data_IF_072285189484
#
_entry.id   IF_072285189484
#
_cell.length_a   1.000
_cell.length_b   1.000
_cell.length_c   1.000
_cell.angle_alpha   90.00
_cell.angle_beta   90.00
_cell.angle_gamma   90.00
#
_symmetry.space_group_name_H-M   'P 1'
#
loop_
_entity.id
_entity.type
_entity.pdbx_description
1 polymer ?
#
# COMPACT_ATOMS: atom_id res chain seq x y z
N UNK A 1 -5.49 4.80 1.19
CA UNK A 1 -4.57 5.25 2.32
C UNK A 1 -4.31 3.96 2.84
N UNK A 2 -3.56 3.36 2.93
CA UNK A 2 -2.93 2.31 3.46
C UNK A 2 -2.53 2.63 5.00
N UNK A 3 -2.74 2.19 5.42
CA UNK A 3 -1.71 1.96 7.13
C UNK A 3 -0.71 1.68 7.02
N UNK A 4 0.52 1.96 6.99
CA UNK A 4 1.69 0.72 6.77
C UNK A 4 1.87 0.02 7.97
N UNK A 5 2.04 -0.89 7.38
CA UNK A 5 2.11 -2.30 8.30
C UNK A 5 3.49 -2.61 9.80
N UNK A 6 4.38 -1.75 8.69
CA UNK A 6 5.71 -1.13 10.01
C UNK A 6 6.13 0.04 9.42
N UNK A 7 6.73 1.28 10.47
CA UNK A 7 6.68 2.23 10.33
C UNK A 7 8.30 2.23 11.29
N UNK A 8 9.44 3.16 10.85
CA UNK A 8 10.79 3.46 11.20
C UNK A 8 11.33 5.07 11.43
N UNK A 9 11.26 5.48 12.57
CA UNK A 9 12.26 6.85 12.49
C UNK A 9 13.69 6.69 13.35
N UNK A 10 15.01 6.30 12.58
CA UNK A 10 15.94 6.62 13.28
C UNK A 10 16.74 7.69 13.19
N UNK A 11 17.63 7.82 14.31
CA UNK A 11 18.82 8.85 14.01
C UNK A 11 19.96 8.56 14.79
N UNK A 12 20.66 8.62 14.31
CA UNK A 12 22.25 8.45 15.10
C UNK A 12 23.22 9.64 15.26
N UNK A 13 24.33 9.75 16.21
CA UNK A 13 25.09 10.88 15.77
C UNK A 13 26.59 10.14 16.34
N UNK A 14 27.59 10.70 15.60
CA UNK A 14 28.83 9.60 15.25
C UNK A 14 29.84 11.10 16.04
N UNK A 15 31.05 11.02 16.52
CA UNK A 15 32.02 11.58 16.52
C UNK A 15 33.40 10.62 16.45
N UNK A 16 34.45 11.76 15.98
CA UNK A 16 35.52 10.76 15.78
C UNK A 16 35.78 10.00 17.25
N UNK A 17 37.10 9.58 17.05
CA UNK A 17 37.78 8.38 18.25
C UNK A 17 39.14 9.78 18.23
N UNK A 18 39.57 9.98 19.41
CA UNK A 18 40.36 10.11 20.28
C UNK A 18 41.92 10.65 19.20
N UNK A 19 42.18 9.07 18.43
CA UNK A 19 43.02 9.07 17.47
C UNK A 19 42.61 9.55 15.95
N UNK A 20 41.48 10.01 15.66
CA UNK A 20 40.94 10.52 14.24
C UNK A 20 41.18 9.46 13.36
N UNK A 21 41.26 7.71 14.01
CA UNK A 21 41.03 6.35 12.94
C UNK A 21 39.66 6.08 12.74
N UNK A 22 38.67 6.25 14.09
CA UNK A 22 37.32 5.70 13.68
C UNK A 22 36.37 6.92 14.27
N UNK A 23 34.83 6.16 13.34
CA UNK A 23 34.59 7.22 14.03
C UNK A 23 33.35 6.44 15.09
N UNK A 24 33.13 6.82 16.28
CA UNK A 24 32.48 6.38 17.18
C UNK A 24 30.74 6.91 17.57
N UNK A 25 29.91 5.82 17.77
CA UNK A 25 28.79 6.24 18.28
C UNK A 25 28.24 6.93 19.72
N UNK A 26 28.10 8.45 19.41
CA UNK A 26 27.64 9.55 20.58
C UNK A 26 26.35 9.12 21.60
N UNK A 27 25.78 8.70 19.96
CA UNK A 27 23.95 8.96 20.45
C UNK A 27 23.35 8.19 19.73
N UNK A 28 22.39 7.80 19.75
CA UNK A 28 21.64 7.05 19.17
C UNK A 28 19.91 6.87 19.49
N UNK A 29 19.15 7.14 18.38
CA UNK A 29 17.64 6.79 18.90
C UNK A 29 16.37 6.09 17.65
N UNK A 30 15.51 5.16 18.19
CA UNK A 30 15.55 4.09 17.43
C UNK A 30 14.01 4.26 17.63
N UNK A 31 12.67 4.55 16.86
CA UNK A 31 11.42 4.33 17.00
C UNK A 31 10.26 3.50 15.62
N UNK A 32 9.68 3.17 16.16
CA UNK A 32 8.81 1.91 15.24
C UNK A 32 7.33 1.87 15.12
N UNK A 33 6.79 2.24 14.21
CA UNK A 33 5.29 1.93 14.30
C UNK A 33 5.00 0.58 13.97
N UNK A 34 3.78 0.24 14.16
CA UNK A 34 3.18 -1.22 13.87
C UNK A 34 3.82 -2.11 14.36
N UNK A 35 4.92 -2.12 15.35
CA UNK A 35 5.36 -3.11 15.95
C UNK A 35 4.92 -3.11 18.03
N UNK A 36 3.62 -1.91 18.05
CA UNK A 36 2.80 -2.13 19.32
C UNK A 36 1.59 -1.46 19.02
N UNK A 37 0.49 -1.61 20.04
CA UNK A 37 -0.40 -0.46 19.77
C UNK A 37 -0.37 0.96 19.76
N UNK A 38 1.11 1.56 20.13
CA UNK A 38 0.89 3.02 20.09
C UNK A 38 2.37 2.99 18.89
N UNK A 39 3.01 3.58 18.85
CA UNK A 39 4.69 4.00 18.50
C UNK A 39 5.70 3.71 19.86
N UNK A 40 6.32 2.73 19.66
CA UNK A 40 7.25 2.79 20.41
C UNK A 40 9.03 3.17 20.21
N UNK A 41 9.83 3.00 21.46
CA UNK A 41 10.83 3.01 20.79
C UNK A 41 11.71 1.85 21.41
N UNK A 42 13.05 1.93 20.67
CA UNK A 42 14.27 0.78 20.88
C UNK A 42 15.17 1.21 21.80
N UNK A 43 15.16 1.42 22.89
CA UNK A 43 15.75 2.64 24.37
C UNK A 43 17.12 1.03 24.25
N UNK A 44 17.30 -0.27 24.12
CA UNK A 44 17.86 -1.17 24.69
C UNK A 44 19.03 -1.49 23.46
N UNK A 45 18.55 -1.07 22.55
CA UNK A 45 19.42 -1.53 20.71
C UNK A 45 20.04 -0.39 20.73
N UNK A 46 19.31 1.26 21.37
CA UNK A 46 19.94 2.43 20.76
C UNK A 46 21.35 2.78 22.22
N UNK A 47 21.25 2.35 23.55
CA UNK A 47 22.04 1.98 24.44
C UNK A 47 23.07 0.96 24.08
N UNK A 48 22.49 0.05 23.44
CA UNK A 48 23.73 -0.90 22.80
C UNK A 48 24.73 -0.42 22.36
N UNK A 49 24.52 0.87 20.98
CA UNK A 49 25.02 1.17 20.03
C UNK A 49 26.19 2.44 20.63
N UNK A 50 25.54 2.92 21.53
CA UNK A 50 26.32 3.83 22.28
C UNK A 50 27.90 3.82 22.86
N UNK A 51 28.65 4.39 22.31
CA UNK A 51 29.73 3.99 22.17
C UNK A 51 30.97 2.79 21.31
N UNK A 52 29.98 2.37 21.01
CA UNK A 52 30.96 1.24 19.51
C UNK A 52 31.35 1.80 18.49
N UNK A 53 32.47 1.69 17.95
CA UNK A 53 33.17 1.98 16.81
C UNK A 53 32.30 1.47 15.40
N UNK A 54 31.41 2.48 14.82
CA UNK A 54 30.79 2.63 13.34
C UNK A 54 31.38 1.74 12.17
N UNK A 55 31.03 0.68 11.51
CA UNK A 55 32.29 0.09 11.18
C UNK A 55 32.79 0.62 9.85
N UNK A 56 34.08 -0.08 9.65
CA UNK A 56 34.98 0.66 8.55
C UNK A 56 34.24 -0.39 7.20
N UNK A 57 33.83 -1.75 7.29
CA UNK A 57 33.78 -2.37 5.92
C UNK A 57 32.42 -2.81 6.67
N UNK A 58 30.85 -2.75 6.13
CA UNK A 58 30.07 -3.71 5.66
C UNK A 58 30.37 -4.87 5.56
N UNK A 59 30.41 -5.83 6.12
CA UNK A 59 30.75 -7.17 6.01
C UNK A 59 29.69 -8.28 6.63
N UNK A 60 29.85 -9.55 6.29
CA UNK A 60 29.19 -10.44 7.62
C UNK A 60 29.87 -10.50 9.01
N UNK A 61 29.35 -10.51 9.60
CA UNK A 61 29.62 -10.29 11.18
C UNK A 61 30.28 -8.81 11.88
N UNK A 62 29.69 -7.59 11.13
CA UNK A 62 29.43 -6.10 11.59
C UNK A 62 29.01 -5.59 12.84
N UNK A 63 29.01 -4.63 13.35
CA UNK A 63 28.16 -3.83 13.70
C UNK A 63 26.44 -3.93 13.71
N UNK A 64 26.51 -3.60 12.47
CA UNK A 64 24.48 -4.47 12.49
C UNK A 64 24.22 -5.80 13.08
N UNK A 65 24.78 -6.69 12.33
CA UNK A 65 24.48 -7.89 12.86
C UNK A 65 24.63 -8.28 14.61
N UNK A 66 25.17 -7.74 15.54
CA UNK A 66 25.11 -7.51 17.02
C UNK A 66 23.84 -6.06 17.04
N UNK A 67 23.98 -5.13 16.65
CA UNK A 67 22.65 -4.63 16.90
C UNK A 67 21.25 -4.71 16.17
N UNK A 68 21.00 -5.62 15.40
CA UNK A 68 19.76 -6.58 14.76
C UNK A 68 19.36 -7.53 15.80
N UNK A 69 20.63 -8.52 16.22
CA UNK A 69 20.29 -9.05 17.52
C UNK A 69 20.10 -8.57 18.65
N UNK A 70 20.40 -7.33 19.27
CA UNK A 70 19.63 -6.86 20.28
C UNK A 70 18.29 -6.13 19.78
N UNK A 71 17.95 -5.74 18.47
CA UNK A 71 16.72 -5.07 18.47
C UNK A 71 15.69 -6.61 18.28
N UNK A 72 16.20 -7.49 17.19
CA UNK A 72 15.30 -8.92 17.43
C UNK A 72 14.28 -9.24 18.95
N UNK A 73 15.86 -9.23 20.10
CA UNK A 73 15.34 -9.50 21.77
C UNK A 73 14.38 -8.71 21.86
N UNK A 74 14.58 -7.02 21.54
CA UNK A 74 13.84 -6.13 21.49
C UNK A 74 12.29 -5.77 21.38
N UNK A 75 12.28 -6.19 19.98
CA UNK A 75 10.85 -6.11 19.17
C UNK A 75 10.63 -7.37 19.30
N UNK A 76 10.32 -8.03 20.34
CA UNK A 76 8.82 -9.23 20.23
C UNK A 76 7.55 -9.24 19.51
N UNK A 77 6.82 -9.67 18.61
CA UNK A 77 5.49 -10.38 18.52
C UNK A 77 4.99 -11.28 18.83
N UNK A 78 4.04 -11.36 19.29
CA UNK A 78 3.74 -12.80 19.49
C UNK A 78 2.77 -13.72 18.69
N UNK A 79 2.45 -14.48 17.90
CA UNK A 79 1.92 -14.68 16.80
C UNK A 79 0.68 -14.28 16.70
N UNK A 80 -0.08 -14.48 17.61
CA UNK A 80 -1.37 -14.17 17.90
C UNK A 80 -1.94 -12.18 17.91
N UNK A 81 -1.05 -11.34 17.33
CA UNK A 81 -0.80 -10.13 17.56
C UNK A 81 -1.83 -9.48 16.76
N UNK A 82 -2.85 -8.44 17.28
CA UNK A 82 -3.25 -7.59 16.27
C UNK A 82 -3.17 -7.13 14.92
N UNK A 83 -3.98 -7.17 13.61
CA UNK A 83 -3.01 -7.07 12.44
C UNK A 83 -2.14 -8.45 11.34
N UNK A 84 -1.91 -9.34 12.48
CA UNK A 84 -1.25 -10.30 12.09
C UNK A 84 0.30 -10.65 11.59
N UNK A 85 0.66 -11.38 10.83
CA UNK A 85 2.22 -11.10 9.90
C UNK A 85 3.12 -10.58 10.86
N UNK A 86 3.19 -11.40 11.80
CA UNK A 86 4.56 -10.79 13.29
C UNK A 86 5.60 -11.40 12.83
N UNK A 87 5.90 -12.50 11.64
CA UNK A 87 7.44 -12.31 11.29
C UNK A 87 7.60 -11.72 10.25
N UNK A 88 6.56 -11.37 9.36
CA UNK A 88 6.86 -10.05 7.92
C UNK A 88 7.76 -8.92 9.02
N UNK A 89 6.61 -8.35 10.03
CA UNK A 89 6.63 -7.11 11.24
C UNK A 89 8.17 -6.93 12.06
N UNK A 90 8.93 -8.24 11.94
CA UNK A 90 9.78 -8.44 12.35
C UNK A 90 10.90 -8.21 11.71
N UNK A 91 10.78 -9.25 11.22
CA UNK A 91 11.76 -8.74 9.09
C UNK A 91 11.74 -7.53 8.55
N UNK A 92 10.78 -6.75 8.96
CA UNK A 92 10.50 -5.15 8.06
C UNK A 92 11.52 -4.17 9.04
N UNK A 93 11.55 -4.18 10.73
CA UNK A 93 12.38 -3.79 11.64
C UNK A 93 13.79 -3.91 11.58
N UNK A 94 14.05 -4.93 11.23
CA UNK A 94 15.45 -5.65 11.01
C UNK A 94 15.57 -4.71 9.56
N UNK A 95 15.28 -4.99 8.58
CA UNK A 95 15.47 -4.39 6.98
C UNK A 95 15.59 -3.23 7.18
N UNK A 96 14.58 -2.09 7.54
CA UNK A 96 14.81 -0.82 8.17
C UNK A 96 16.32 -0.85 8.96
N UNK A 97 16.34 -1.29 10.26
CA UNK A 97 18.00 -1.03 10.80
C UNK A 97 19.06 -1.19 9.41
N UNK A 98 18.95 -2.26 8.49
CA UNK A 98 19.75 -2.39 7.60
C UNK A 98 19.88 -1.54 6.46
N UNK A 99 18.85 -1.20 5.98
CA UNK A 99 18.97 -0.07 5.06
C UNK A 99 19.52 1.53 5.61
N UNK A 100 19.35 1.77 7.13
CA UNK A 100 19.75 2.48 7.98
C UNK A 100 21.67 2.68 8.09
N UNK A 101 21.85 1.60 8.27
CA UNK A 101 23.43 1.20 8.41
C UNK A 101 24.22 1.77 7.02
N UNK A 102 23.13 1.37 5.99
CA UNK A 102 23.92 1.50 4.40
C UNK A 102 23.62 2.99 4.35
N UNK A 103 22.64 3.94 4.55
CA UNK A 103 22.21 5.04 4.29
C UNK A 103 23.15 6.03 5.16
N UNK A 104 23.46 5.29 6.35
CA UNK A 104 24.12 6.40 7.07
C UNK A 104 26.07 5.74 6.94
N UNK A 105 26.53 4.94 5.89
CA UNK A 105 27.53 4.81 5.90
C UNK A 105 28.27 5.41 4.58
N UNK A 106 27.13 5.89 3.64
CA UNK A 106 26.94 6.27 2.31
C UNK A 106 27.02 7.84 2.72
N UNK A 107 26.09 8.44 3.50
CA UNK A 107 26.38 9.89 4.39
C UNK A 107 27.85 10.22 4.87
N UNK A 108 27.89 9.26 5.59
CA UNK A 108 29.56 9.22 5.76
C UNK A 108 30.32 9.90 4.99
N UNK A 109 30.18 8.71 4.16
CA UNK A 109 31.51 8.97 2.82
C UNK A 109 30.65 10.36 2.21
N UNK A 110 29.67 10.75 2.04
CA UNK A 110 29.45 11.88 1.56
C UNK A 110 30.45 13.23 2.53
N UNK A 111 30.11 13.47 3.47
CA UNK A 111 30.42 14.40 4.28
C UNK A 111 32.06 14.02 4.63
N UNK A 112 32.39 13.44 4.82
CA UNK A 112 33.96 12.99 4.30
C UNK A 112 34.82 13.77 3.36
N UNK A 113 34.00 13.38 2.19
CA UNK A 113 34.88 14.42 1.26
C UNK A 113 34.52 15.42 0.94
N UNK A 114 33.39 15.83 1.81
CA UNK A 114 33.21 17.48 1.63
C UNK A 114 34.26 18.09 2.50
N UNK A 115 34.24 16.93 3.78
CA UNK A 115 35.75 17.74 4.75
C UNK A 115 36.93 18.08 4.45
N UNK A 116 36.95 16.82 3.52
CA UNK A 116 38.47 16.74 2.65
C UNK A 116 38.80 18.05 2.00
N UNK A 117 37.97 18.68 1.19
CA UNK A 117 37.94 19.50 0.51
C UNK A 117 38.27 20.80 1.39
N UNK A 118 37.81 20.78 2.46
CA UNK A 118 38.03 21.88 4.08
C UNK A 118 39.53 21.72 4.71
N UNK A 119 40.32 20.26 4.12
CA UNK A 119 41.43 20.12 4.67
C UNK A 119 41.13 19.76 5.92
N UNK A 120 40.31 19.32 6.43
CA UNK A 120 39.69 18.99 7.77
C UNK A 120 39.81 17.12 8.18
N UNK A 121 40.56 17.23 8.92
CA UNK A 121 41.14 15.65 9.25
C UNK A 121 40.22 14.91 10.02
N UNK A 122 39.76 13.91 8.86
CA UNK A 122 38.21 13.28 9.70
C UNK A 122 39.13 11.49 9.50
N UNK A 123 38.25 10.97 10.69
CA UNK A 123 38.69 8.60 10.23
C UNK A 123 37.69 8.52 8.82
N UNK A 124 38.45 7.51 8.43
CA UNK A 124 37.74 7.07 6.87
C UNK A 124 36.45 7.22 6.60
N UNK A 125 36.08 7.38 5.48
CA UNK A 125 34.76 6.74 4.99
C UNK A 125 34.68 5.53 5.21
N UNK A 126 33.28 5.04 5.43
CA UNK A 126 33.35 3.34 5.23
C UNK A 126 32.61 2.99 4.37
N UNK A 127 32.98 2.02 3.67
CA UNK A 127 32.73 1.22 2.72
C UNK A 127 31.78 -0.21 2.60
N UNK A 128 30.90 -0.05 2.10
CA UNK A 128 29.54 -0.33 1.62
C UNK A 128 29.79 -1.41 0.28
N UNK A 129 29.55 -2.73 0.23
CA UNK A 129 30.22 -3.53 -0.76
C UNK A 129 28.75 -3.04 -1.77
N UNK A 130 29.20 -2.80 -3.18
CA UNK A 130 28.66 -2.83 -4.60
C UNK A 130 26.92 -3.59 -4.31
N UNK A 131 26.67 -5.00 -4.28
CA UNK A 131 25.66 -5.57 -3.95
C UNK A 131 24.69 -4.98 -3.08
N UNK A 132 24.90 -4.21 -1.84
CA UNK A 132 24.28 -3.59 -1.46
C UNK A 132 23.81 -2.38 -1.29
N UNK A 133 24.20 -1.33 -2.33
CA UNK A 133 24.21 -0.40 -2.62
C UNK A 133 22.75 -0.07 -3.36
N UNK A 134 22.29 -0.97 -3.78
CA UNK A 134 20.81 -0.58 -4.58
C UNK A 134 20.03 -0.59 -3.37
N UNK A 135 20.23 -1.39 -2.18
CA UNK A 135 19.09 -1.04 -0.82
C UNK A 135 19.07 0.55 -0.17
N UNK A 136 20.03 1.32 -0.77
CA UNK A 136 20.42 2.51 -0.10
C UNK A 136 18.68 3.34 -1.00
N UNK A 137 18.54 2.62 -2.39
CA UNK A 137 17.63 3.23 -3.43
C UNK A 137 16.41 3.43 -3.22
N UNK A 138 15.31 4.55 -2.70
CA UNK A 138 14.17 4.58 -2.72
C UNK A 138 13.30 5.16 -3.78
N UNK A 139 12.47 4.00 -4.12
CA UNK A 139 11.25 3.97 -5.11
C UNK A 139 10.66 5.27 -4.98
N UNK A 140 10.26 5.99 -3.47
CA UNK A 140 9.86 6.93 -3.36
C UNK A 140 10.18 8.16 -4.02
N UNK A 141 12.07 8.23 -3.58
CA UNK A 141 12.59 9.38 -4.15
C UNK A 141 12.90 9.83 -5.27
N UNK A 142 12.91 8.51 -6.30
CA UNK A 142 13.13 8.42 -7.57
C UNK A 142 12.12 8.83 -8.59
N UNK A 143 12.29 9.37 -9.41
CA UNK A 143 11.39 9.87 -10.82
C UNK A 143 10.72 8.47 -11.35
N UNK A 144 9.28 8.69 -10.53
CA UNK A 144 8.71 7.52 -11.50
C UNK A 144 8.66 7.46 -12.91
N UNK A 145 8.82 5.97 -13.58
CA UNK A 145 8.68 6.01 -14.62
C UNK A 145 7.40 6.55 -15.18
N UNK A 146 7.30 6.91 -16.75
CA UNK A 146 6.12 7.03 -17.56
C UNK A 146 5.13 5.85 -17.80
N UNK A 147 4.25 5.74 -17.21
CA UNK A 147 3.37 4.89 -17.92
C UNK A 147 3.27 4.77 -19.42
N UNK A 148 3.14 3.75 -20.27
CA UNK A 148 2.72 3.85 -21.47
C UNK A 148 2.49 2.64 -21.89
N UNK A 149 1.62 2.40 -22.77
CA UNK A 149 0.61 1.03 -22.99
C UNK A 149 0.20 1.11 -24.75
N UNK A 150 0.54 0.07 -25.18
CA UNK A 150 0.04 -0.21 -26.92
C UNK A 150 -0.72 -1.16 -27.24
N UNK A 151 -1.58 -0.79 -27.73
CA UNK A 151 -2.88 -1.49 -27.80
C UNK A 151 -3.51 -1.89 -29.00
N UNK A 152 -3.24 -3.08 -29.87
CA UNK A 152 -3.01 -3.85 -30.95
C UNK A 152 -4.87 -4.16 -31.62
N UNK A 153 -5.49 -3.92 -32.81
CA UNK A 153 -6.59 -4.67 -32.81
C UNK A 153 -6.35 -4.73 -34.38
N UNK A 154 -6.85 -5.43 -34.44
CA UNK A 154 -6.93 -5.86 -36.53
C UNK A 154 -7.98 -4.73 -36.60
N UNK A 155 -7.41 -4.22 -38.01
CA UNK A 155 -8.51 -3.38 -38.95
C UNK A 155 -9.92 -4.24 -38.88
N UNK A 156 -11.10 -3.46 -39.04
CA UNK A 156 -12.50 -4.01 -39.50
C UNK A 156 -12.57 -4.85 -40.70
N UNK A 157 -12.18 -5.95 -40.86
CA UNK A 157 -12.24 -6.60 -41.82
C UNK A 157 -13.92 -6.31 -42.06
N UNK A 158 -13.89 -5.33 -43.29
CA UNK A 158 -15.35 -5.02 -44.06
C UNK A 158 -15.31 -6.53 -44.49
N UNK A 159 -16.64 -7.35 -44.38
CA UNK A 159 -16.42 -8.22 -45.01
C UNK A 159 -17.03 -8.14 -46.60
N UNK A 160 -15.70 -7.66 -47.39
CA UNK A 160 -16.17 -8.09 -48.74
C UNK A 160 -16.15 -9.79 -48.66
N UNK A 161 -17.07 -10.36 -48.36
CA UNK A 161 -17.27 -11.69 -48.56
C UNK A 161 -16.31 -12.62 -48.72
N UNK A 162 -17.01 -13.67 -49.47
CA UNK A 162 -16.29 -14.89 -50.35
C UNK A 162 -15.90 -14.18 -51.68
N UNK A 163 -16.81 -13.54 -52.06
CA UNK A 163 -17.18 -12.90 -53.68
C UNK A 163 -15.54 -12.48 -54.01
N UNK A 164 -14.51 -12.76 -53.97
CA UNK A 164 -13.63 -12.21 -54.42
C UNK A 164 -12.97 -13.76 -55.39
N UNK A 165 -13.34 -15.39 -55.21
CA UNK A 165 -13.31 -16.37 -56.14
C UNK A 165 -14.65 -16.66 -56.83
N UNK A 166 -15.51 -16.09 -57.28
CA UNK A 166 -16.56 -16.56 -57.91
C UNK A 166 -17.41 -15.02 -58.55
N UNK A 167 -17.32 -14.92 -59.96
CA UNK A 167 -18.36 -13.80 -60.59
C UNK A 167 -17.82 -12.23 -60.79
N UNK A 168 -18.37 -11.91 -62.04
CA UNK A 168 -18.04 -10.54 -62.05
C UNK A 168 -18.39 -9.75 -61.58
N UNK A 169 -18.02 -8.60 -60.71
CA UNK A 169 -18.70 -7.51 -60.10
C UNK A 169 -19.59 -6.53 -61.25
N UNK A 170 -20.72 -6.71 -60.57
CA UNK A 170 -21.61 -5.59 -61.31
C UNK A 170 -21.86 -4.54 -60.42
N UNK A 171 -20.97 -3.45 -61.07
CA UNK A 171 -21.26 -2.53 -59.84
C UNK A 171 -22.48 -1.87 -59.41
N UNK A 172 -23.04 -2.39 -58.40
CA UNK A 172 -24.29 -1.73 -57.54
C UNK A 172 -24.07 -0.63 -57.09
N UNK A 173 -25.38 -0.06 -57.02
CA UNK A 173 -25.26 1.35 -56.85
C UNK A 173 -24.55 1.34 -55.25
N UNK A 174 -23.88 2.12 -54.26
CA UNK A 174 -23.70 2.29 -53.09
C UNK A 174 -24.56 2.06 -52.30
N UNK A 175 -24.49 0.33 -51.60
CA UNK A 175 -25.80 -0.12 -50.60
C UNK A 175 -25.36 1.00 -49.44
N UNK A 176 -26.18 1.61 -48.95
CA UNK A 176 -25.64 3.10 -48.06
C UNK A 176 -25.81 1.40 -46.55
N UNK A 177 -24.90 1.27 -46.20
CA UNK A 177 -24.48 0.48 -45.60
C UNK A 177 -25.41 1.01 -43.97
N UNK A 178 -26.56 0.45 -43.75
CA UNK A 178 -27.35 0.70 -42.46
C UNK A 178 -26.33 0.83 -41.05
N UNK A 179 -25.41 -0.33 -41.00
CA UNK A 179 -24.58 -0.83 -40.16
C UNK A 179 -22.99 -0.16 -40.15
N UNK A 180 -22.98 0.69 -40.39
CA UNK A 180 -21.50 1.73 -40.45
C UNK A 180 -20.87 1.76 -39.26
N UNK A 181 -21.29 1.16 -38.12
CA UNK A 181 -20.82 1.27 -36.72
C UNK A 181 -20.20 -0.09 -36.24
N UNK A 182 -20.20 -0.97 -36.81
CA UNK A 182 -20.04 -2.17 -36.65
C UNK A 182 -18.52 -2.71 -36.70
N UNK A 183 -17.76 -2.75 -35.93
CA UNK A 183 -16.02 -3.20 -35.63
C UNK A 183 -15.57 -1.97 -35.65
N UNK A 184 -16.26 -0.70 -35.52
CA UNK A 184 -15.27 0.65 -35.40
C UNK A 184 -14.99 0.79 -33.32
N UNK A 185 -13.76 1.04 -32.96
CA UNK A 185 -14.05 1.68 -31.69
C UNK A 185 -14.81 3.27 -31.09
N UNK A 186 -15.93 2.99 -31.53
CA UNK A 186 -16.57 4.16 -31.01
C UNK A 186 -16.68 4.53 -29.51
N UNK A 187 -16.69 5.39 -29.05
CA UNK A 187 -16.74 5.70 -27.97
C UNK A 187 -17.98 5.40 -27.00
N UNK A 188 -18.08 5.29 -25.65
CA UNK A 188 -19.08 4.64 -24.86
C UNK A 188 -20.25 5.71 -24.95
N UNK A 189 -21.51 5.60 -24.93
CA UNK A 189 -22.42 6.10 -25.52
C UNK A 189 -23.04 7.48 -24.66
N UNK A 190 -22.57 7.38 -23.09
CA UNK A 190 -22.19 8.29 -21.81
C UNK A 190 -20.94 8.45 -21.76
N UNK A 191 -20.15 8.30 -22.20
CA UNK A 191 -18.50 8.70 -21.71
C UNK A 191 -18.81 9.86 -21.62
N UNK A 192 -19.17 10.88 -22.18
CA UNK A 192 -19.20 12.53 -21.83
C UNK A 192 -20.13 12.86 -20.47
N UNK A 193 -21.14 11.92 -20.47
CA UNK A 193 -21.81 12.70 -19.08
C UNK A 193 -21.18 11.92 -18.05
N UNK A 194 -20.40 10.39 -17.97
CA UNK A 194 -19.69 10.21 -16.70
C UNK A 194 -18.34 11.01 -16.50
N UNK A 195 -17.60 11.56 -17.49
CA UNK A 195 -16.56 12.84 -17.09
C UNK A 195 -17.48 14.43 -16.90
N UNK A 196 -18.56 14.60 -17.22
CA UNK A 196 -19.32 15.31 -16.58
C UNK A 196 -19.73 15.86 -15.01
N UNK A 197 -20.21 14.33 -14.49
CA UNK A 197 -21.00 14.22 -13.71
C UNK A 197 -22.46 14.38 -14.28
N UNK A 198 -22.59 14.18 -15.28
CA UNK A 198 -24.37 13.97 -15.51
C UNK A 198 -24.96 12.84 -15.91
N UNK A 199 -24.06 11.87 -15.86
CA UNK A 199 -25.08 10.36 -15.58
C UNK A 199 -25.36 10.64 -14.59
N UNK A 200 -27.33 10.13 -14.73
CA UNK A 200 -27.91 9.72 -13.95
C UNK A 200 -27.76 7.94 -12.88
N UNK A 201 -27.03 8.39 -11.97
CA UNK A 201 -27.08 6.75 -10.91
C UNK A 201 -28.28 6.58 -10.40
N UNK A 202 -28.79 5.35 -9.73
CA UNK A 202 -29.46 5.58 -8.48
C UNK A 202 -29.86 6.42 -7.91
N UNK A 203 -28.55 6.37 -6.60
CA UNK A 203 -28.54 7.56 -5.83
C UNK A 203 -28.49 8.89 -6.27
N UNK A 204 -28.54 9.44 -7.43
CA UNK A 204 -28.95 10.96 -7.70
C UNK A 204 -30.03 11.22 -7.95
N UNK A 205 -30.76 10.08 -8.05
CA UNK A 205 -32.55 10.36 -8.76
C UNK A 205 -33.08 11.30 -7.40
N UNK A 206 -33.30 12.54 -7.85
CA UNK A 206 -34.00 13.02 -6.43
C UNK A 206 -34.98 12.29 -5.70
N UNK A 207 -35.02 12.79 -4.51
CA UNK A 207 -35.50 11.94 -3.67
C UNK A 207 -36.93 12.12 -3.30
N UNK A 208 -38.15 11.22 -3.78
CA UNK A 208 -39.44 11.69 -3.33
C UNK A 208 -39.62 12.13 -2.33
N UNK A 209 -40.50 12.71 -1.97
CA UNK A 209 -41.42 13.52 -0.45
C UNK A 209 -41.63 12.46 0.44
N UNK A 210 -41.60 12.29 1.56
CA UNK A 210 -41.66 11.20 2.82
C UNK A 210 -40.81 9.84 2.19
N UNK A 211 -39.88 9.77 1.42
CA UNK A 211 -38.79 8.86 1.37
C UNK A 211 -38.25 8.35 2.60
N UNK A 212 -37.91 7.08 3.12
CA UNK A 212 -37.33 6.79 4.30
C UNK A 212 -36.46 6.19 3.38
N UNK A 213 -35.33 5.60 4.51
CA UNK A 213 -33.97 5.33 4.33
C UNK A 213 -34.00 3.96 5.00
N UNK A 214 -33.43 2.63 4.74
CA UNK A 214 -33.53 1.33 5.21
C UNK A 214 -31.80 1.36 5.21
N UNK A 215 -31.26 0.52 6.44
CA UNK A 215 -30.31 -0.21 6.64
C UNK A 215 -30.29 -1.31 7.03
N UNK A 216 -29.80 -2.85 6.32
CA UNK A 216 -29.21 -3.69 6.73
C UNK A 216 -28.27 -4.12 8.14
N UNK A 217 -28.87 -4.94 9.05
CA UNK A 217 -28.42 -5.94 10.02
C UNK A 217 -27.88 -6.39 9.76
N UNK A 218 -26.47 -6.72 9.76
CA UNK A 218 -25.47 -7.69 9.32
C UNK A 218 -25.29 -8.41 10.38
N UNK A 219 -25.27 -10.00 10.20
CA UNK A 219 -24.98 -11.05 11.03
C UNK A 219 -23.07 -10.48 11.74
N UNK A 220 -22.77 -10.83 12.85
CA UNK A 220 -21.56 -10.48 13.17
C UNK A 220 -20.42 -11.47 13.61
N UNK A 221 -21.50 -12.75 13.34
CA UNK A 221 -21.13 -13.85 13.73
C UNK A 221 -21.28 -14.99 12.17
N UNK A 222 -19.82 -15.89 11.63
CA UNK A 222 -19.81 -16.35 10.57
C UNK A 222 -20.91 -17.51 10.59
N UNK A 223 -21.30 -17.73 11.97
CA UNK A 223 -22.05 -19.49 11.97
C UNK A 223 -22.55 -19.07 13.55
N UNK A 224 -23.85 -19.16 13.71
CA UNK A 224 -24.37 -19.12 14.88
C UNK A 224 -26.13 -19.61 14.61
N UNK A 225 -26.77 -19.78 15.44
CA UNK A 225 -28.37 -20.06 15.33
C UNK A 225 -29.05 -18.78 16.15
N UNK A 226 -29.67 -17.66 15.07
CA UNK A 226 -30.32 -16.31 15.61
C UNK A 226 -31.71 -17.07 16.78
N UNK A 227 -31.36 -16.75 18.08
CA UNK A 227 -32.63 -17.10 18.97
C UNK A 227 -34.11 -16.02 19.08
N UNK A 228 -33.55 -15.02 18.81
CA UNK A 228 -34.23 -13.69 18.92
C UNK A 228 -33.99 -12.54 17.96
N UNK A 229 -34.86 -11.11 17.89
CA UNK A 229 -34.35 -10.06 17.53
C UNK A 229 -35.10 -8.85 18.37
N UNK A 230 -34.49 -8.21 19.23
CA UNK A 230 -34.75 -7.44 20.41
C UNK A 230 -34.50 -6.42 19.38
N UNK A 231 -36.05 -5.25 19.18
CA UNK A 231 -35.86 -4.28 18.58
C UNK A 231 -36.83 -2.68 19.13
N UNK A 232 -36.60 -2.99 20.97
CA UNK A 232 -37.11 -2.22 21.39
C UNK A 232 -36.47 -0.89 21.34
N UNK A 233 -34.96 -0.51 21.74
CA UNK A 233 -34.14 0.69 21.48
C UNK A 233 -34.14 0.94 20.26
N UNK A 234 -33.99 0.51 18.95
CA UNK A 234 -33.89 0.45 17.73
C UNK A 234 -35.63 1.67 17.71
N UNK A 235 -36.65 0.89 18.44
CA UNK A 235 -37.39 1.91 17.67
C UNK A 235 -37.90 3.25 18.44
N UNK A 236 -37.34 3.28 19.91
CA UNK A 236 -36.95 4.36 20.42
C UNK A 236 -36.23 5.66 19.73
N UNK A 237 -35.37 5.43 19.24
CA UNK A 237 -34.56 6.33 18.25
C UNK A 237 -35.07 7.03 17.38
N UNK A 238 -35.25 8.35 17.63
CA UNK A 238 -35.68 9.53 17.05
C UNK A 238 -35.46 9.54 15.56
N UNK A 239 -36.77 9.37 14.43
CA UNK A 239 -37.05 9.15 13.12
C UNK A 239 -36.91 7.90 12.12
N UNK A 240 -36.84 7.02 13.36
CA UNK A 240 -36.75 4.99 13.14
C UNK A 240 -38.21 5.06 12.64
N UNK A 241 -38.48 4.86 11.96
CA UNK A 241 -39.97 4.18 11.68
C UNK A 241 -40.52 3.13 11.66
N UNK A 242 -39.75 1.70 11.70
CA UNK A 242 -39.76 0.45 11.56
C UNK A 242 -38.11 -0.23 11.22
N UNK A 243 -38.59 -1.68 12.37
CA UNK A 243 -37.64 -2.65 12.19
C UNK A 243 -37.97 -3.51 11.64
N UNK A 244 -37.42 -4.37 10.73
CA UNK A 244 -38.30 -4.99 9.48
C UNK A 244 -37.56 -6.46 9.94
N UNK A 245 -38.33 -7.64 10.29
CA UNK A 245 -37.64 -8.52 10.26
C UNK A 245 -38.20 -10.02 9.78
N UNK A 246 -37.49 -11.56 9.98
CA UNK A 246 -38.05 -12.62 9.80
C UNK A 246 -39.73 -12.47 9.82
N UNK A 247 -40.54 -12.31 10.47
CA UNK A 247 -41.60 -12.25 11.20
C UNK A 247 -42.50 -11.67 10.52
N UNK A 248 -42.05 -10.44 9.73
CA UNK A 248 -42.74 -9.48 9.07
C UNK A 248 -42.93 -10.21 7.12
N UNK A 249 -41.89 -10.26 7.00
CA UNK A 249 -41.74 -11.43 6.06
C UNK A 249 -42.74 -12.55 5.88
N UNK A 250 -43.06 -13.33 7.02
CA UNK A 250 -43.75 -13.83 6.98
C UNK A 250 -45.24 -14.03 7.45
N UNK A 251 -45.61 -12.40 7.46
CA UNK A 251 -46.25 -11.76 7.94
C UNK A 251 -47.78 -11.55 6.63
N UNK A 252 -46.35 -11.52 5.52
CA UNK A 252 -46.95 -11.16 4.25
C UNK A 252 -46.98 -12.19 3.45
N UNK A 253 -46.71 -13.30 3.91
CA UNK A 253 -46.98 -14.65 3.03
C UNK A 253 -45.43 -15.26 2.41
N UNK A 254 -44.28 -14.49 2.84
CA UNK A 254 -43.16 -14.93 2.18
C UNK A 254 -42.38 -16.29 3.14
N UNK A 255 -41.52 -16.68 2.14
CA UNK A 255 -40.72 -17.58 2.66
C UNK A 255 -39.42 -17.80 2.54
N UNK A 256 -38.61 -17.32 4.40
CA UNK A 256 -37.04 -17.74 4.47
C UNK A 256 -36.69 -18.94 4.36
N UNK A 257 -36.16 -19.28 3.08
CA UNK A 257 -35.56 -20.29 2.63
C UNK A 257 -34.30 -20.42 2.59
N UNK A 258 -33.42 -19.37 2.76
CA UNK A 258 -32.18 -19.33 2.68
C UNK A 258 -31.31 -19.04 3.96
N UNK A 259 -32.37 -18.90 4.97
CA UNK A 259 -31.23 -18.19 6.10
C UNK A 259 -31.87 -17.03 6.73
#
# INVERSE_FOLDING_TARGET
DDISIVTSGMRIKLKPSVDDSRFVVEDASFAFGGMAPTTISAPKTASFLIGKDWPIDLDNENLFTLARRELSKELTLPDDVPGGQAEYRRALASSFLFKFFINVSLAIGADVEKLKEKHIVTPPAPRVPDEHLSAATSFVETAKPSIEGTQSFPAPKFVAGLEKTTEKQKKLPPVVDKHKNIGTPSTHASAAMHCSGEAIYVDDIPKPARMLHAVLLLSDRANCRLVGVDKTAALEIEGVVDVVTYEDLLGIGGSNKLG
#
